data_IF_994042226301
#
_entry.id   IF_994042226301
#
_cell.length_a   1.000
_cell.length_b   1.000
_cell.length_c   1.000
_cell.angle_alpha   90.00
_cell.angle_beta   90.00
_cell.angle_gamma   90.00
#
_symmetry.space_group_name_H-M   'P 1'
#
loop_
_entity.id
_entity.type
_entity.pdbx_description
1 polymer ?
#
# COMPACT_ATOMS: atom_id res chain seq x y z
N UNK A 1 -10.71 -51.60 47.92
CA UNK A 1 -10.70 -50.91 49.13
C UNK A 1 -10.07 -49.83 49.02
N UNK A 2 -10.58 -48.35 49.19
CA UNK A 2 -11.13 -46.90 49.55
C UNK A 2 -9.65 -45.93 48.59
N UNK A 3 -10.39 -45.54 47.86
CA UNK A 3 -10.88 -43.83 48.15
C UNK A 3 -9.48 -43.66 48.61
N UNK A 4 -9.27 -41.94 48.35
CA UNK A 4 -8.57 -41.29 48.62
C UNK A 4 -8.90 -39.52 47.81
N UNK A 5 -10.08 -38.96 47.22
CA UNK A 5 -9.62 -37.67 46.28
C UNK A 5 -8.95 -36.30 47.66
N UNK A 6 -8.20 -35.64 47.05
CA UNK A 6 -7.60 -34.70 47.71
C UNK A 6 -8.04 -33.43 46.70
N UNK A 7 -8.87 -32.75 47.02
CA UNK A 7 -9.55 -31.03 47.09
C UNK A 7 -8.00 -30.24 47.30
N UNK A 8 -7.76 -29.13 46.64
CA UNK A 8 -6.91 -27.94 47.06
C UNK A 8 -7.81 -26.56 46.53
N UNK A 9 -8.24 -25.96 47.91
CA UNK A 9 -9.03 -24.80 47.39
C UNK A 9 -7.90 -24.10 47.53
N UNK A 10 -7.16 -22.95 47.11
CA UNK A 10 -6.31 -21.39 47.28
C UNK A 10 -6.54 -20.82 46.42
N UNK A 11 -7.94 -19.42 46.74
CA UNK A 11 -7.51 -18.30 47.42
C UNK A 11 -6.91 -17.47 46.59
N UNK A 12 -8.42 -16.19 46.30
CA UNK A 12 -8.52 -15.25 45.45
C UNK A 12 -7.61 -14.16 46.43
N UNK A 13 -6.47 -13.56 45.66
CA UNK A 13 -5.59 -12.05 46.34
C UNK A 13 -6.22 -11.12 45.23
N UNK A 14 -7.29 -10.21 45.32
CA UNK A 14 -7.27 -9.23 44.53
C UNK A 14 -6.41 -7.95 45.05
N UNK A 15 -5.38 -7.82 44.60
CA UNK A 15 -4.50 -6.75 45.50
C UNK A 15 -5.88 -5.00 44.53
N UNK A 16 -6.04 -4.78 45.46
CA UNK A 16 -6.74 -2.89 46.03
C UNK A 16 -5.58 -2.19 46.12
N UNK A 17 -4.95 -1.33 44.67
CA UNK A 17 -4.49 -0.06 45.15
C UNK A 17 -5.40 0.91 44.39
N UNK A 18 -6.30 1.05 45.34
CA UNK A 18 -6.84 3.09 44.85
C UNK A 18 -5.48 3.92 44.98
N UNK A 19 -5.94 4.81 44.06
CA UNK A 19 -5.70 6.40 43.99
C UNK A 19 -4.80 7.29 43.17
N UNK A 20 -4.73 7.59 42.00
CA UNK A 20 -4.30 9.02 42.14
C UNK A 20 -5.51 9.43 40.96
N UNK A 21 -6.64 10.05 41.19
CA UNK A 21 -7.40 10.22 40.28
C UNK A 21 -7.49 12.24 39.61
N UNK A 22 -7.09 11.60 38.27
CA UNK A 22 -7.08 13.16 37.58
C UNK A 22 -7.96 12.72 36.70
N UNK A 23 -8.93 13.68 36.81
CA UNK A 23 -10.49 14.06 36.19
C UNK A 23 -9.90 14.56 34.94
N UNK A 24 -9.90 13.93 33.99
CA UNK A 24 -10.24 14.75 32.28
C UNK A 24 -11.27 13.67 31.65
N UNK A 25 -12.84 14.10 32.02
CA UNK A 25 -14.21 13.66 31.52
C UNK A 25 -14.34 14.06 29.98
N UNK A 26 -12.54 14.28 29.17
CA UNK A 26 -13.59 13.60 27.56
C UNK A 26 -13.79 12.62 27.36
N UNK A 27 -15.33 13.29 27.35
CA UNK A 27 -16.28 12.02 26.70
C UNK A 27 -16.03 12.05 25.14
N UNK A 28 -15.13 10.98 24.53
CA UNK A 28 -14.18 10.91 23.21
C UNK A 28 -15.99 9.76 22.95
N UNK A 29 -16.73 10.28 22.69
CA UNK A 29 -17.53 9.53 21.58
C UNK A 29 -17.23 8.78 20.64
N UNK A 30 -16.65 7.45 21.44
CA UNK A 30 -15.97 6.85 20.59
C UNK A 30 -17.19 6.10 19.51
N UNK A 31 -17.50 7.04 18.09
CA UNK A 31 -18.46 6.61 17.26
C UNK A 31 -17.60 5.69 17.03
N UNK A 32 -18.10 4.31 16.94
CA UNK A 32 -18.17 2.79 16.32
C UNK A 32 -18.05 3.47 14.24
N UNK A 33 -17.08 3.44 13.90
CA UNK A 33 -17.35 3.71 12.17
C UNK A 33 -18.22 2.50 11.95
N UNK A 34 -18.93 3.47 11.08
CA UNK A 34 -20.64 2.10 10.85
C UNK A 34 -19.86 1.57 9.52
N UNK A 35 -19.58 0.73 9.71
CA UNK A 35 -19.09 0.05 8.34
C UNK A 35 -20.48 -1.24 8.04
N UNK A 36 -20.28 -1.14 6.99
CA UNK A 36 -21.00 -2.70 6.15
C UNK A 36 -19.93 -3.89 5.86
N UNK A 37 -20.60 -4.52 5.54
CA UNK A 37 -19.97 -6.04 5.13
C UNK A 37 -20.08 -6.43 4.00
N UNK A 38 -19.42 -6.77 3.28
CA UNK A 38 -19.70 -7.18 1.26
C UNK A 38 -19.46 -8.64 1.04
N UNK A 39 -19.89 -9.42 1.16
CA UNK A 39 -19.40 -10.75 1.35
C UNK A 39 -20.46 -11.85 -0.10
N UNK A 40 -19.68 -12.77 -0.44
CA UNK A 40 -20.00 -13.81 -1.63
C UNK A 40 -18.91 -14.49 -2.77
N UNK A 41 -19.13 -15.13 -3.12
CA UNK A 41 -18.02 -16.21 -3.35
C UNK A 41 -17.67 -15.77 -5.35
N UNK A 42 -15.97 -16.07 -5.19
CA UNK A 42 -15.55 -15.77 -6.34
C UNK A 42 -14.82 -17.20 -6.63
N UNK A 43 -14.29 -17.43 -7.95
CA UNK A 43 -13.13 -18.18 -8.18
C UNK A 43 -11.55 -17.78 -8.27
N UNK A 44 -11.86 -16.45 -8.09
CA UNK A 44 -10.70 -15.91 -7.90
C UNK A 44 -9.90 -15.27 -6.37
N UNK A 45 -9.26 -14.57 -6.14
CA UNK A 45 -8.39 -14.29 -5.02
C UNK A 45 -8.69 -12.99 -4.36
N UNK A 46 -8.25 -12.00 -5.25
CA UNK A 46 -8.22 -10.39 -4.81
C UNK A 46 -9.17 -10.10 -4.89
N UNK A 47 -10.10 -9.06 -4.24
CA UNK A 47 -10.94 -8.17 -3.70
C UNK A 47 -10.90 -7.08 -3.36
N UNK A 48 -11.17 -5.96 -4.08
CA UNK A 48 -10.93 -4.29 -4.27
C UNK A 48 -11.96 -3.25 -3.66
N UNK A 49 -11.66 -2.66 -3.06
CA UNK A 49 -12.44 -1.16 -3.37
C UNK A 49 -11.99 -0.06 -2.73
N UNK A 50 -12.30 0.73 -3.75
CA UNK A 50 -11.44 2.20 -4.17
C UNK A 50 -12.80 3.14 -3.78
N UNK A 51 -12.76 3.47 -2.81
CA UNK A 51 -13.79 4.75 -2.12
C UNK A 51 -13.42 6.41 -2.37
N UNK A 52 -14.29 7.31 -2.58
CA UNK A 52 -14.91 8.64 -3.09
C UNK A 52 -14.10 9.41 -1.82
N UNK A 53 -13.03 8.84 -1.11
CA UNK A 53 -12.24 9.38 0.16
C UNK A 53 -10.78 9.27 0.09
N UNK A 54 -10.44 8.81 -0.66
CA UNK A 54 -9.22 8.28 -0.84
C UNK A 54 -8.99 6.93 -0.68
N UNK A 55 -10.10 6.01 0.59
CA UNK A 55 -10.41 5.29 1.51
C UNK A 55 -9.84 3.93 0.48
N UNK A 56 -8.50 2.70 0.44
CA UNK A 56 -8.88 1.42 -0.14
C UNK A 56 -8.85 0.33 0.63
N UNK A 57 -9.87 -0.43 0.49
CA UNK A 57 -9.84 -1.63 0.95
C UNK A 57 -10.06 -2.91 0.11
N UNK A 58 -9.51 -4.00 0.76
CA UNK A 58 -9.00 -5.14 0.03
C UNK A 58 -9.14 -6.39 1.10
N UNK A 59 -9.38 -7.58 0.25
CA UNK A 59 -9.77 -8.85 1.00
C UNK A 59 -9.04 -10.05 0.04
N UNK A 60 -8.47 -10.86 0.39
CA UNK A 60 -8.06 -12.26 -0.32
C UNK A 60 -9.13 -12.85 -0.25
N UNK A 61 -9.83 -13.74 -0.96
CA UNK A 61 -11.12 -14.44 -1.20
C UNK A 61 -9.71 -16.17 -0.56
N UNK A 62 -11.07 -17.03 0.56
CA UNK A 62 -10.26 -18.00 1.15
C UNK A 62 -10.36 -19.19 0.39
N UNK A 63 -9.78 -19.50 -0.18
CA UNK A 63 -9.39 -20.98 -1.21
C UNK A 63 -10.21 -22.07 -0.28
N UNK A 64 -11.04 -23.08 -0.19
CA UNK A 64 -11.81 -23.67 -0.10
C UNK A 64 -11.64 -25.19 -0.32
N UNK A 65 -10.78 -25.20 -1.46
CA UNK A 65 -10.74 -26.33 -2.58
C UNK A 65 -12.06 -26.43 -3.24
N UNK A 66 -12.95 -25.49 -3.38
CA UNK A 66 -13.76 -25.32 -4.32
C UNK A 66 -13.74 -24.09 -5.57
N UNK A 67 -14.97 -24.02 -6.49
CA UNK A 67 -14.74 -23.18 -7.31
C UNK A 67 -14.92 -21.81 -6.90
N UNK A 68 -15.82 -21.99 -5.72
CA UNK A 68 -16.41 -20.68 -5.05
C UNK A 68 -15.75 -20.64 -3.69
N UNK A 69 -14.75 -19.40 -3.89
CA UNK A 69 -14.32 -19.14 -2.64
C UNK A 69 -14.56 -17.79 -1.85
N UNK A 70 -15.23 -17.97 -0.80
CA UNK A 70 -15.56 -16.58 0.10
C UNK A 70 -14.74 -15.94 0.12
N UNK A 71 -15.44 -14.52 0.48
CA UNK A 71 -14.62 -12.93 0.56
C UNK A 71 -15.67 -12.70 1.95
N UNK A 72 -15.41 -11.96 2.61
CA UNK A 72 -15.87 -11.09 3.18
C UNK A 72 -15.35 -9.67 3.58
N UNK A 73 -15.69 -8.75 2.79
CA UNK A 73 -14.68 -6.97 2.82
C UNK A 73 -15.77 -5.85 4.15
N UNK A 74 -15.21 -5.48 4.32
CA UNK A 74 -15.80 -4.30 5.69
C UNK A 74 -15.53 -2.91 4.81
N UNK A 75 -16.18 -2.58 4.29
CA UNK A 75 -16.10 -0.89 4.29
C UNK A 75 -16.91 0.12 4.92
N UNK A 76 -16.59 1.56 4.81
CA UNK A 76 -17.78 2.47 5.81
C UNK A 76 -19.03 2.41 4.86
N UNK A 77 -20.05 2.55 5.88
CA UNK A 77 -21.19 2.74 4.96
C UNK A 77 -21.90 4.04 5.04
N UNK A 78 -21.02 4.52 4.95
CA UNK A 78 -20.92 6.63 4.25
C UNK A 78 -20.91 6.71 3.41
N UNK A 79 -19.69 5.85 2.42
CA UNK A 79 -18.68 6.38 1.34
C UNK A 79 -19.34 5.64 0.53
N UNK A 80 -19.02 5.79 -0.95
CA UNK A 80 -19.28 5.01 -1.92
C UNK A 80 -18.22 5.08 -2.36
N UNK A 81 -17.82 3.82 -2.94
CA UNK A 81 -16.76 2.76 -3.75
C UNK A 81 -17.22 2.16 -4.97
N UNK A 82 -16.05 2.02 -5.84
CA UNK A 82 -15.78 1.19 -7.04
C UNK A 82 -15.30 0.06 -6.35
N UNK A 83 -15.58 -1.25 -6.93
CA UNK A 83 -15.48 -2.72 -6.60
C UNK A 83 -14.83 -3.13 -7.84
N UNK A 84 -13.51 -3.73 -7.70
CA UNK A 84 -12.47 -4.20 -8.48
C UNK A 84 -12.30 -5.83 -8.16
N UNK A 85 -11.98 -6.53 -8.83
CA UNK A 85 -12.10 -7.85 -8.90
C UNK A 85 -11.12 -8.55 -9.46
N UNK A 86 -9.60 -9.52 -9.20
CA UNK A 86 -8.95 -9.74 -10.11
C UNK A 86 -8.44 -11.32 -9.76
N UNK A 87 -8.56 -11.44 -10.78
CA UNK A 87 -8.16 -13.43 -10.33
C UNK A 87 -6.51 -13.70 -10.60
N UNK A 88 -6.00 -14.95 -10.28
CA UNK A 88 -4.98 -14.96 -10.58
C UNK A 88 -3.66 -14.27 -10.41
N UNK A 89 -4.31 -13.40 -9.51
CA UNK A 89 -3.65 -11.88 -8.65
C UNK A 89 -1.84 -12.05 -8.59
N UNK A 90 -1.76 -13.31 -8.29
CA UNK A 90 -0.01 -13.62 -7.74
C UNK A 90 0.56 -14.33 -9.26
N UNK A 91 0.04 -13.86 -10.67
CA UNK A 91 0.61 -14.60 -11.69
C UNK A 91 0.21 -13.40 -12.73
N UNK A 92 1.35 -12.50 -13.08
CA UNK A 92 1.16 -11.38 -14.05
C UNK A 92 0.35 -12.06 -15.53
N UNK A 93 0.98 -13.69 -16.44
CA UNK A 93 0.57 -13.72 -17.40
C UNK A 93 -0.65 -14.25 -17.64
N UNK A 94 -1.12 -14.70 -16.47
CA UNK A 94 -2.68 -15.27 -16.49
C UNK A 94 -3.67 -14.30 -15.42
N UNK A 95 -3.29 -13.13 -15.09
CA UNK A 95 -4.29 -11.94 -14.57
C UNK A 95 -5.28 -11.92 -15.63
N UNK A 96 -6.28 -11.85 -14.41
CA UNK A 96 -7.44 -11.42 -15.09
C UNK A 96 -7.94 -9.74 -13.71
N UNK A 97 -8.20 -8.53 -14.17
CA UNK A 97 -8.90 -7.52 -13.61
C UNK A 97 -10.15 -7.63 -14.20
N UNK A 98 -10.70 -7.11 -13.48
CA UNK A 98 -12.68 -7.12 -13.98
C UNK A 98 -13.31 -6.21 -13.26
N UNK A 99 -13.56 -4.93 -13.48
CA UNK A 99 -14.41 -4.26 -13.15
C UNK A 99 -15.68 -4.21 -12.43
N UNK A 100 -16.12 -3.81 -11.18
CA UNK A 100 -17.58 -4.51 -10.52
C UNK A 100 -18.58 -3.07 -10.77
N UNK A 101 -19.76 -3.43 -11.74
CA UNK A 101 -20.62 -2.78 -11.61
C UNK A 101 -22.35 -2.95 -11.11
N UNK A 102 -22.46 -2.18 -10.30
CA UNK A 102 -23.60 -2.03 -9.70
C UNK A 102 -24.89 -2.35 -10.37
N UNK A 103 -26.07 -2.78 -10.60
CA UNK A 103 -27.12 -2.58 -11.48
C UNK A 103 -28.47 -2.92 -10.47
N UNK A 104 -29.00 -1.97 -10.23
CA UNK A 104 -30.72 -1.75 -10.26
C UNK A 104 -31.71 -1.74 -11.53
N UNK A 105 -32.99 -2.26 -11.38
CA UNK A 105 -34.03 -2.11 -12.60
C UNK A 105 -34.01 -0.49 -13.36
N UNK A 106 -33.70 0.64 -12.43
CA UNK A 106 -33.70 1.76 -12.51
C UNK A 106 -32.38 2.83 -12.75
N UNK A 107 -31.15 1.83 -12.14
CA UNK A 107 -29.80 2.65 -12.62
C UNK A 107 -28.74 1.64 -12.52
N UNK A 108 -27.69 2.07 -12.96
CA UNK A 108 -26.54 1.53 -13.15
C UNK A 108 -25.47 2.08 -12.97
N UNK A 109 -24.38 1.50 -11.72
CA UNK A 109 -23.04 2.51 -11.66
C UNK A 109 -21.99 1.35 -11.48
N UNK A 110 -20.42 1.67 -11.53
CA UNK A 110 -19.78 1.50 -10.67
C UNK A 110 -19.53 2.11 -9.32
N UNK A 111 -19.85 2.69 -9.46
CA UNK A 111 -19.92 3.64 -7.88
C UNK A 111 -21.30 3.47 -6.76
N UNK A 112 -21.28 2.93 -5.95
CA UNK A 112 -21.87 2.63 -5.12
C UNK A 112 -22.00 2.94 -3.57
N UNK A 113 -22.87 3.23 -2.50
CA UNK A 113 -22.53 3.01 -1.16
C UNK A 113 -23.55 1.96 -0.45
N UNK A 114 -22.80 1.06 0.12
CA UNK A 114 -22.93 0.27 1.15
C UNK A 114 -24.08 0.29 2.34
N UNK A 115 -25.20 1.16 2.22
CA UNK A 115 -25.67 1.34 3.31
C UNK A 115 -25.99 0.11 4.60
N UNK A 116 -25.77 -0.84 4.58
CA UNK A 116 -26.40 -2.02 4.89
C UNK A 116 -25.34 -3.53 4.08
N UNK A 117 -24.55 -4.09 5.10
CA UNK A 117 -24.39 -5.96 4.82
C UNK A 117 -25.17 -6.27 3.44
N UNK A 118 -23.65 -6.81 2.39
CA UNK A 118 -24.16 -6.99 1.11
C UNK A 118 -23.65 -8.11 1.30
N UNK A 119 -24.69 -9.19 0.82
CA UNK A 119 -24.12 -10.60 -0.01
C UNK A 119 -24.36 -10.73 -1.66
N UNK A 120 -23.34 -10.55 -2.69
CA UNK A 120 -23.27 -10.85 -4.01
C UNK A 120 -23.63 -11.99 -4.27
N UNK A 121 -23.56 -12.73 -3.57
CA UNK A 121 -23.87 -14.45 -4.31
C UNK A 121 -22.33 -14.96 -4.80
N UNK A 122 -22.46 -15.95 -5.78
CA UNK A 122 -21.62 -16.20 -6.80
C UNK A 122 -21.24 -15.32 -7.69
N UNK A 123 -20.27 -14.72 -7.91
CA UNK A 123 -19.48 -13.71 -9.10
C UNK A 123 -18.60 -14.96 -10.22
N UNK A 124 -19.35 -14.79 -10.90
CA UNK A 124 -18.60 -15.87 -12.29
C UNK A 124 -17.79 -15.12 -12.72
N UNK A 125 -16.03 -14.86 -12.03
CA UNK A 125 -15.08 -14.14 -12.89
C UNK A 125 -14.50 -15.07 -13.81
N UNK A 126 -13.71 -14.34 -15.25
CA UNK A 126 -13.03 -15.29 -16.19
C UNK A 126 -11.36 -15.81 -15.40
N UNK A 127 -10.96 -16.37 -15.69
CA UNK A 127 -9.86 -16.97 -15.21
C UNK A 127 -8.65 -17.31 -15.88
N UNK A 128 -8.88 -16.82 -17.12
CA UNK A 128 -8.30 -16.99 -18.22
C UNK A 128 -8.72 -15.23 -19.13
N UNK A 129 -7.73 -14.30 -19.05
CA UNK A 129 -8.00 -12.71 -19.89
C UNK A 129 -8.10 -13.22 -21.74
N UNK A 130 -7.94 -14.71 -22.30
CA UNK A 130 -8.68 -14.89 -23.49
C UNK A 130 -9.70 -15.09 -23.65
N UNK A 131 -10.42 -15.10 -22.31
CA UNK A 131 -11.95 -15.48 -22.08
C UNK A 131 -12.81 -13.71 -21.64
N UNK A 132 -11.99 -12.58 -21.46
CA UNK A 132 -12.58 -11.45 -21.82
C UNK A 132 -12.40 -10.33 -22.68
N UNK A 133 -13.21 -9.52 -23.09
CA UNK A 133 -12.46 -8.42 -23.87
C UNK A 133 -11.75 -7.67 -23.57
N UNK A 134 -10.07 -7.43 -24.37
CA UNK A 134 -9.00 -6.68 -23.44
C UNK A 134 -8.49 -6.02 -24.93
N UNK A 135 -8.72 -5.47 -25.27
CA UNK A 135 -8.54 -4.81 -26.66
C UNK A 135 -7.28 -4.24 -26.42
N UNK A 136 -6.10 -3.42 -25.46
CA UNK A 136 -5.07 -2.98 -25.68
C UNK A 136 -4.29 -4.02 -24.75
N UNK A 137 -4.13 -5.44 -24.35
CA UNK A 137 -3.52 -6.53 -23.44
C UNK A 137 -2.60 -5.96 -22.25
N UNK A 138 -3.78 -5.65 -21.76
CA UNK A 138 -3.46 -4.77 -20.27
C UNK A 138 -3.60 -6.00 -18.91
N UNK A 139 -4.33 -7.21 -19.69
CA UNK A 139 -5.17 -8.20 -18.65
C UNK A 139 -6.09 -7.68 -17.77
N UNK A 140 -6.54 -6.01 -17.99
CA UNK A 140 -7.48 -5.75 -17.92
C UNK A 140 -8.76 -6.03 -18.66
N UNK A 141 -10.05 -6.13 -18.06
CA UNK A 141 -11.10 -6.51 -18.88
C UNK A 141 -12.13 -5.13 -19.26
N UNK A 142 -11.94 -4.29 -20.46
CA UNK A 142 -12.91 -3.31 -21.00
C UNK A 142 -14.08 -4.05 -20.72
N UNK A 143 -14.74 -4.86 -20.34
CA UNK A 143 -16.37 -4.74 -19.57
C UNK A 143 -16.56 -4.89 -18.63
N UNK A 144 -17.50 -3.77 -17.96
CA UNK A 144 -17.75 -3.85 -16.66
C UNK A 144 -18.86 -5.02 -16.08
N UNK A 145 -18.16 -5.99 -14.96
CA UNK A 145 -19.49 -6.82 -14.75
C UNK A 145 -20.11 -6.16 -14.17
N UNK A 146 -22.00 -6.88 -14.66
CA UNK A 146 -22.66 -6.65 -14.14
C UNK A 146 -23.12 -7.26 -13.02
N UNK A 147 -23.62 -6.85 -12.00
CA UNK A 147 -24.23 -7.33 -10.42
C UNK A 147 -25.68 -6.73 -10.30
N UNK A 148 -26.82 -7.70 -10.86
CA UNK A 148 -28.28 -7.38 -10.22
C UNK A 148 -28.10 -7.92 -8.75
N UNK A 149 -28.16 -6.71 -7.69
CA UNK A 149 -28.31 -6.60 -6.62
C UNK A 149 -30.10 -6.52 -5.95
N UNK A 150 -31.05 -6.83 -6.83
CA UNK A 150 -32.43 -6.44 -6.76
C UNK A 150 -32.89 -6.77 -4.97
N UNK A 151 -32.97 -5.96 -4.07
CA UNK A 151 -33.63 -5.26 -2.77
C UNK A 151 -32.77 -5.35 -2.06
N UNK A 152 -30.94 -5.12 -2.27
CA UNK A 152 -30.14 -4.81 -1.10
C UNK A 152 -30.09 -3.02 -0.84
N UNK A 153 -29.88 -3.05 0.21
CA UNK A 153 -29.70 -1.45 0.52
C UNK A 153 -28.47 -1.06 -0.13
N UNK A 154 -28.47 -0.74 -1.54
CA UNK A 154 -27.31 0.26 -2.13
C UNK A 154 -27.74 0.98 -2.33
N UNK A 155 -27.10 2.27 -2.60
CA UNK A 155 -27.22 3.46 -3.27
C UNK A 155 -25.90 3.46 -4.44
N UNK A 156 -26.63 3.82 -5.49
CA UNK A 156 -25.79 4.12 -6.82
C UNK A 156 -25.86 5.40 -7.36
N UNK A 157 -24.76 5.98 -7.02
CA UNK A 157 -24.39 6.93 -7.66
C UNK A 157 -23.46 7.31 -9.13
N UNK A 158 -23.79 7.83 -10.32
CA UNK A 158 -24.31 8.17 -11.35
C UNK A 158 -22.98 9.04 -12.11
N UNK A 159 -22.16 9.51 -10.91
CA UNK A 159 -20.98 10.38 -11.37
C UNK A 159 -19.68 9.91 -10.32
N UNK A 160 -18.71 8.94 -11.37
CA UNK A 160 -17.84 8.44 -10.49
C UNK A 160 -16.34 9.11 -10.78
N UNK A 161 -15.83 9.93 -9.30
CA UNK A 161 -15.15 10.56 -9.24
C UNK A 161 -13.30 10.18 -9.76
N UNK A 162 -13.64 8.39 -9.61
CA UNK A 162 -12.60 7.23 -9.70
C UNK A 162 -12.55 6.62 -11.22
N UNK A 163 -13.38 7.39 -12.34
CA UNK A 163 -13.43 7.22 -14.04
C UNK A 163 -13.77 8.40 -14.35
N UNK A 164 -12.08 9.17 -14.53
CA UNK A 164 -11.93 10.17 -14.95
C UNK A 164 -12.78 10.65 -16.40
N UNK A 165 -13.00 9.37 -17.30
CA UNK A 165 -12.97 9.59 -18.70
C UNK A 165 -14.65 8.91 -18.87
N UNK A 166 -15.62 8.11 -17.44
CA UNK A 166 -16.82 7.44 -18.26
C UNK A 166 -16.84 6.47 -18.67
N UNK A 167 -15.73 5.90 -18.64
CA UNK A 167 -15.58 4.46 -19.40
C UNK A 167 -16.18 3.15 -18.90
N UNK A 168 -16.16 3.60 -17.38
CA UNK A 168 -16.55 2.46 -16.43
C UNK A 168 -15.46 1.55 -15.97
N UNK A 169 -14.46 1.88 -16.11
CA UNK A 169 -13.21 1.53 -15.45
C UNK A 169 -12.95 2.31 -14.48
N UNK A 170 -11.83 1.94 -13.44
CA UNK A 170 -11.05 3.28 -12.29
C UNK A 170 -9.56 3.28 -13.41
N UNK A 171 -9.44 4.68 -12.83
CA UNK A 171 -8.25 5.16 -13.56
C UNK A 171 -6.79 4.61 -13.41
N UNK A 172 -6.88 4.29 -11.89
CA UNK A 172 -6.13 2.91 -11.24
C UNK A 172 -5.53 2.20 -12.40
N UNK A 173 -6.09 1.48 -12.82
CA UNK A 173 -6.40 0.36 -13.40
C UNK A 173 -6.56 0.13 -15.42
N UNK A 174 -6.46 1.61 -15.77
CA UNK A 174 -6.21 2.24 -17.40
C UNK A 174 -4.80 2.04 -17.66
N UNK A 175 -4.22 2.12 -19.10
CA UNK A 175 -3.58 1.88 -19.51
C UNK A 175 -3.05 3.19 -20.50
N UNK A 176 -2.56 4.68 -19.68
CA UNK A 176 -2.40 5.35 -19.97
C UNK A 176 -1.14 6.36 -21.51
N UNK A 177 -0.31 5.39 -21.13
CA UNK A 177 0.86 5.18 -22.20
C UNK A 177 0.47 4.27 -23.52
N UNK A 178 -0.17 3.44 -23.38
CA UNK A 178 -0.74 2.01 -24.35
C UNK A 178 0.11 1.56 -24.60
N UNK A 179 1.35 1.03 -23.47
CA UNK A 179 2.17 0.17 -23.89
C UNK A 179 1.39 -1.24 -23.63
N UNK A 180 0.16 -1.54 -22.94
CA UNK A 180 -0.33 -2.91 -22.18
C UNK A 180 0.10 -3.23 -20.86
N UNK A 181 0.22 -2.69 -20.01
CA UNK A 181 0.55 -2.60 -19.29
C UNK A 181 -0.66 -1.33 -18.42
N UNK A 182 -1.54 -2.10 -17.15
CA UNK A 182 -2.05 -0.85 -16.19
C UNK A 182 -1.42 0.11 -15.16
N UNK A 183 -1.68 0.96 -15.43
CA UNK A 183 -1.00 1.78 -14.24
C UNK A 183 -0.53 1.35 -13.38
N UNK A 184 -1.31 0.75 -12.81
CA UNK A 184 -1.48 -0.04 -11.41
C UNK A 184 -0.30 -1.05 -10.98
N UNK A 185 0.27 -1.63 -12.15
CA UNK A 185 0.63 -2.20 -12.50
C UNK A 185 2.36 -1.98 -13.36
N UNK A 186 2.12 -0.78 -13.89
CA UNK A 186 3.28 0.22 -14.54
C UNK A 186 3.81 0.86 -13.06
N UNK A 187 5.24 0.97 -13.82
CA UNK A 187 6.06 1.89 -12.63
C UNK A 187 6.82 3.33 -14.12
N UNK A 188 6.52 3.46 -14.88
CA UNK A 188 6.30 4.92 -15.54
C UNK A 188 5.27 4.79 -16.43
N UNK A 189 3.98 5.10 -15.85
CA UNK A 189 2.39 5.16 -16.83
C UNK A 189 2.08 6.05 -17.66
N UNK A 190 2.50 6.79 -17.71
CA UNK A 190 2.85 7.96 -18.78
C UNK A 190 3.56 7.88 -19.94
N UNK A 191 4.70 7.40 -19.44
CA UNK A 191 6.24 6.61 -20.47
C UNK A 191 6.68 7.94 -20.66
N UNK A 192 7.13 9.04 -20.02
CA UNK A 192 7.80 10.37 -19.91
C UNK A 192 9.24 10.03 -20.13
N UNK A 193 9.23 8.64 -18.84
CA UNK A 193 11.23 8.57 -18.84
C UNK A 193 11.34 8.80 -17.62
N UNK A 194 10.36 9.34 -16.46
CA UNK A 194 10.42 9.21 -14.92
C UNK A 194 9.98 8.07 -14.33
N UNK A 195 10.14 7.25 -13.43
CA UNK A 195 9.29 6.89 -12.30
C UNK A 195 8.43 6.99 -11.80
N UNK A 196 6.99 6.74 -11.55
CA UNK A 196 5.95 7.19 -10.91
C UNK A 196 6.15 7.82 -9.58
N UNK A 197 7.03 6.94 -8.71
CA UNK A 197 7.70 6.97 -7.60
C UNK A 197 8.68 8.16 -7.34
N UNK A 198 8.71 9.05 -8.42
CA UNK A 198 9.55 9.37 -8.56
C UNK A 198 9.23 11.02 -9.49
N UNK A 199 8.23 10.66 -10.13
CA UNK A 199 7.27 11.88 -10.92
C UNK A 199 6.09 12.97 -10.20
N UNK A 200 6.49 14.01 -10.62
CA UNK A 200 5.43 15.13 -10.26
C UNK A 200 4.23 15.40 -10.85
N UNK A 201 3.71 15.28 -12.46
CA UNK A 201 2.60 15.40 -13.07
C UNK A 201 1.74 14.27 -12.43
N UNK A 202 2.38 12.82 -11.81
CA UNK A 202 1.34 11.66 -11.33
C UNK A 202 1.21 12.42 -9.41
N UNK A 203 0.33 12.89 -9.32
CA UNK A 203 0.28 13.79 -8.23
C UNK A 203 -0.90 13.05 -7.29
N UNK A 204 -0.71 11.44 -7.38
CA UNK A 204 -1.12 10.38 -6.52
C UNK A 204 -0.57 10.09 -5.54
N UNK A 205 -0.73 10.12 -4.33
CA UNK A 205 0.54 9.88 -3.66
C UNK A 205 -0.10 8.26 -2.95
N UNK A 206 -0.79 7.97 -2.81
CA UNK A 206 -1.74 6.70 -2.52
C UNK A 206 -2.19 5.33 -3.60
N UNK A 207 -1.83 6.41 -5.04
CA UNK A 207 -2.72 5.40 -5.81
C UNK A 207 -4.00 4.77 -6.20
N UNK A 208 -4.62 5.46 -5.55
CA UNK A 208 -6.62 5.23 -5.40
C UNK A 208 -6.94 5.95 -6.61
N UNK A 209 -6.50 6.30 -7.88
CA UNK A 209 -6.78 7.24 -8.88
C UNK A 209 -7.61 8.39 -8.76
N UNK A 210 -7.12 9.16 -7.49
CA UNK A 210 -7.88 10.92 -7.22
C UNK A 210 -6.44 11.57 -7.07
N UNK A 211 -6.35 12.60 -7.80
CA UNK A 211 -5.05 13.63 -7.50
C UNK A 211 -5.17 13.96 -6.61
N UNK A 212 -4.27 14.06 -5.57
CA UNK A 212 -3.79 14.78 -4.06
C UNK A 212 -4.46 16.01 -4.19
N UNK A 213 -4.49 16.49 -4.83
CA UNK A 213 -5.15 18.07 -5.05
C UNK A 213 -6.88 18.10 -4.94
N UNK A 214 -7.46 16.83 -5.15
CA UNK A 214 -8.65 16.74 -5.12
C UNK A 214 -8.71 15.28 -4.26
N UNK A 215 -8.59 14.95 -3.59
CA UNK A 215 -7.91 13.37 -2.49
C UNK A 215 -8.22 14.13 -1.40
N UNK A 216 -8.76 13.59 -0.35
CA UNK A 216 -8.70 14.24 1.15
C UNK A 216 -8.32 13.63 2.62
N UNK A 217 -7.65 12.13 1.71
CA UNK A 217 -6.48 11.23 2.50
C UNK A 217 -5.58 10.71 1.50
N UNK A 218 -4.71 11.82 1.01
CA UNK A 218 -4.14 11.73 0.08
C UNK A 218 -2.57 10.15 0.28
N UNK A 219 -2.67 10.32 1.02
CA UNK A 219 -1.78 9.21 1.74
C UNK A 219 -2.26 7.83 2.16
N UNK A 220 -3.83 7.92 2.71
CA UNK A 220 -4.48 6.65 3.09
C UNK A 220 -4.40 6.13 3.98
N UNK A 221 -3.23 7.01 5.35
CA UNK A 221 -3.34 6.78 6.11
C UNK A 221 -4.24 6.47 7.44
N UNK A 222 -5.36 7.14 7.06
CA UNK A 222 -6.62 6.86 7.74
C UNK A 222 -6.38 8.75 8.15
N UNK A 223 -6.32 9.07 7.84
CA UNK A 223 -6.35 10.52 8.58
C UNK A 223 -6.79 11.81 7.56
N UNK A 224 -7.76 12.49 7.73
CA UNK A 224 -7.72 13.40 6.17
C UNK A 224 -6.94 14.12 6.41
N UNK A 225 -6.52 15.06 5.26
CA UNK A 225 -5.38 16.03 4.81
C UNK A 225 -5.61 17.16 5.56
N UNK A 226 -7.30 17.70 5.92
CA UNK A 226 -7.26 19.21 6.77
C UNK A 226 -7.07 18.50 8.22
N UNK A 227 -7.10 17.27 8.87
CA UNK A 227 -6.10 17.37 10.19
C UNK A 227 -5.04 16.41 9.88
N UNK A 228 -4.42 16.10 8.83
CA UNK A 228 -3.20 16.06 8.32
C UNK A 228 -1.72 17.20 8.43
N UNK A 229 -0.76 17.15 9.19
CA UNK A 229 0.00 17.87 9.03
C UNK A 229 1.73 17.70 8.34
N UNK A 230 1.14 15.99 7.69
CA UNK A 230 2.21 15.10 7.54
C UNK A 230 1.60 14.31 6.33
N UNK A 231 1.91 14.88 4.91
CA UNK A 231 1.40 15.09 3.36
C UNK A 231 2.23 13.38 2.69
N UNK A 232 3.44 13.04 3.73
CA UNK A 232 4.05 11.56 3.06
C UNK A 232 4.83 10.97 4.42
N UNK A 233 4.24 10.36 4.79
CA UNK A 233 4.32 9.07 6.01
C UNK A 233 3.38 7.81 6.03
N UNK A 234 3.56 7.32 4.69
CA UNK A 234 3.37 5.93 5.31
C UNK A 234 4.76 4.82 5.13
N UNK A 235 4.62 4.79 6.73
CA UNK A 235 5.28 3.95 7.52
C UNK A 235 5.27 2.80 8.66
N UNK A 236 3.61 2.78 8.51
CA UNK A 236 3.70 1.39 9.47
C UNK A 236 3.83 0.41 8.87
N UNK A 237 5.08 0.43 9.20
CA UNK A 237 6.27 -1.05 9.95
C UNK A 237 6.73 -0.33 10.98
N UNK A 238 6.02 -0.77 12.29
CA UNK A 238 6.52 -0.21 13.35
C UNK A 238 8.11 -1.43 13.79
N UNK A 239 8.83 -0.85 13.11
CA UNK A 239 10.31 -1.23 13.82
C UNK A 239 10.44 0.11 14.22
N UNK A 240 10.60 -0.30 15.77
CA UNK A 240 11.39 0.69 17.01
C UNK A 240 12.99 1.26 16.02
N UNK A 241 12.68 2.08 15.28
CA UNK A 241 13.86 2.81 14.72
C UNK A 241 14.51 3.72 15.72
N UNK A 242 15.73 4.08 15.52
CA UNK A 242 16.71 5.37 16.83
C UNK A 242 15.89 6.27 16.39
N UNK A 243 14.93 7.07 17.18
CA UNK A 243 14.32 8.47 17.06
C UNK A 243 14.58 9.67 16.96
N UNK A 244 16.08 9.73 15.96
CA UNK A 244 16.86 10.79 15.35
C UNK A 244 18.18 9.72 14.99
N UNK A 245 17.72 10.10 13.46
CA UNK A 245 18.35 9.75 12.03
C UNK A 245 17.94 10.65 11.16
N UNK A 246 19.17 11.12 11.10
CA UNK A 246 19.54 12.61 9.89
C UNK A 246 19.77 11.34 8.79
N UNK A 247 18.94 11.43 7.31
CA UNK A 247 19.06 11.32 6.25
C UNK A 247 20.39 12.36 5.83
N UNK A 248 21.29 11.48 5.17
CA UNK A 248 22.68 12.43 4.88
C UNK A 248 22.61 11.94 3.48
N UNK A 249 22.16 12.37 2.44
CA UNK A 249 22.22 11.98 0.88
C UNK A 249 23.94 11.02 0.73
N UNK A 250 24.93 11.65 1.51
CA UNK A 250 26.30 10.85 1.51
C UNK A 250 26.53 10.10 2.25
N UNK A 251 25.49 10.18 3.39
CA UNK A 251 25.65 8.33 4.29
C UNK A 251 24.50 7.51 3.38
N UNK A 252 23.83 7.70 2.25
CA UNK A 252 22.91 6.91 1.90
C UNK A 252 23.86 6.29 0.68
N UNK A 253 24.57 6.99 0.21
CA UNK A 253 25.23 6.82 -1.10
C UNK A 253 26.31 6.02 -1.08
N UNK A 254 26.86 6.28 0.30
CA UNK A 254 28.13 5.61 1.10
C UNK A 254 27.77 4.31 2.05
N UNK A 255 26.72 4.04 1.84
CA UNK A 255 26.51 2.47 2.44
C UNK A 255 26.96 1.19 2.17
N UNK A 256 27.01 1.33 0.88
CA UNK A 256 27.90 0.22 0.12
C UNK A 256 29.69 0.51 0.71
N UNK A 257 30.09 0.92 1.16
CA UNK A 257 31.49 1.42 1.71
C UNK A 257 31.48 0.78 2.88
N UNK A 258 30.47 0.49 3.80
CA UNK A 258 30.35 0.04 5.23
C UNK A 258 30.40 -1.68 5.39
N UNK A 259 30.34 -2.53 4.05
CA UNK A 259 30.82 -3.55 3.28
C UNK A 259 32.01 -3.70 3.38
N UNK A 260 33.04 -3.21 3.33
CA UNK A 260 34.54 -2.89 3.35
C UNK A 260 35.11 -2.35 5.01
N UNK A 261 34.69 -1.09 4.97
CA UNK A 261 35.41 0.08 5.82
C UNK A 261 34.54 0.01 7.04
N UNK A 262 33.58 -1.19 7.19
CA UNK A 262 32.74 -1.04 8.66
C UNK A 262 31.84 0.05 8.57
N UNK A 263 30.71 0.43 9.74
CA UNK A 263 29.96 0.86 9.90
C UNK A 263 30.61 1.85 10.60
N UNK A 264 29.83 3.16 9.64
CA UNK A 264 30.30 4.90 9.82
C UNK A 264 31.89 4.98 9.46
N UNK A 265 32.38 3.99 8.55
CA UNK A 265 33.91 4.02 7.72
C UNK A 265 34.70 4.22 8.47
N UNK A 266 34.29 3.14 10.23
CA UNK A 266 35.68 2.64 10.90
C UNK A 266 35.78 1.30 10.92
N UNK A 267 36.66 0.56 10.39
CA UNK A 267 37.33 -0.58 10.19
C UNK A 267 37.54 -1.21 11.45
N UNK A 268 37.42 -2.45 11.32
CA UNK A 268 37.49 -3.09 12.67
C UNK A 268 38.85 -4.69 12.05
N UNK A 269 38.95 -4.90 10.77
CA UNK A 269 39.48 -5.83 9.53
C UNK A 269 40.96 -5.05 9.44
N UNK A 270 41.48 -5.68 8.19
CA UNK A 270 42.49 -5.11 7.35
C UNK A 270 41.88 -4.26 6.90
N UNK A 271 40.97 -4.26 6.34
CA UNK A 271 40.53 -3.06 5.24
C UNK A 271 40.43 -1.83 5.96
N UNK A 272 40.90 -0.17 5.62
CA UNK A 272 41.11 1.08 6.08
C UNK A 272 39.57 1.41 6.89
N UNK A 273 39.70 2.53 7.03
CA UNK A 273 39.03 3.37 8.03
C UNK A 273 38.93 4.54 7.00
N UNK A 274 37.80 4.84 6.60
CA UNK A 274 37.15 5.67 5.23
C UNK A 274 36.73 7.04 6.25
N UNK A 275 36.54 6.82 7.72
CA UNK A 275 35.98 8.43 8.73
C UNK A 275 36.72 9.07 8.02
N UNK A 276 36.16 10.39 8.47
CA UNK A 276 37.22 11.91 8.24
C UNK A 276 37.67 11.48 7.31
N UNK A 277 38.02 11.03 5.99
CA UNK A 277 38.53 11.31 4.72
C UNK A 277 38.57 12.77 4.50
N UNK A 278 39.02 13.63 3.47
CA UNK A 278 39.09 14.42 3.24
C UNK A 278 39.11 14.81 1.87
N UNK A 279 39.78 13.93 0.91
CA UNK A 279 40.13 13.84 -0.43
C UNK A 279 39.51 12.72 -1.29
N UNK A 280 38.60 11.94 -0.66
CA UNK A 280 38.06 10.51 -1.43
C UNK A 280 37.49 10.71 -2.51
N UNK A 281 37.31 11.97 -3.61
CA UNK A 281 37.26 12.27 -4.75
C UNK A 281 38.74 11.75 -6.07
N UNK A 282 40.02 12.09 -4.99
CA UNK A 282 40.94 11.64 -5.48
C UNK A 282 41.69 10.44 -5.71
N UNK A 283 41.26 9.99 -4.30
CA UNK A 283 41.76 8.19 -3.74
C UNK A 283 40.78 7.50 -4.50
N UNK A 284 39.27 7.71 -4.16
CA UNK A 284 38.75 6.42 -4.24
C UNK A 284 38.80 5.90 -6.10
N UNK A 285 39.44 6.90 -6.99
CA UNK A 285 39.90 5.96 -8.62
C UNK A 285 41.52 5.49 -8.26
N UNK A 286 42.02 5.81 -7.63
CA UNK A 286 43.52 5.47 -7.79
C UNK A 286 43.76 4.05 -6.88
N UNK A 287 43.69 3.59 -5.90
CA UNK A 287 43.41 2.64 -4.73
C UNK A 287 43.61 1.34 -5.35
N UNK A 288 42.74 0.73 -5.32
CA UNK A 288 42.51 -1.04 -5.88
C UNK A 288 41.09 -1.32 -6.79
N UNK A 289 41.74 -2.55 -7.51
CA UNK A 289 40.92 -2.76 -8.58
C UNK A 289 39.18 -2.37 -8.27
N UNK A 290 39.22 -3.00 -7.10
CA UNK A 290 37.65 -3.32 -6.40
C UNK A 290 36.88 -1.80 -5.74
N UNK A 291 38.17 -0.62 -5.59
CA UNK A 291 37.63 0.74 -4.99
C UNK A 291 37.61 1.09 -6.22
N UNK A 292 38.03 0.86 -7.54
CA UNK A 292 37.85 1.77 -8.81
C UNK A 292 36.85 1.42 -9.23
N UNK A 293 36.41 -0.15 -9.44
CA UNK A 293 35.31 -0.87 -9.77
C UNK A 293 33.89 0.43 -8.89
N UNK A 294 34.10 0.44 -7.51
CA UNK A 294 33.20 1.03 -7.30
C UNK A 294 33.01 2.65 -7.08
N UNK A 295 33.45 3.36 -7.46
CA UNK A 295 33.91 4.58 -8.16
C UNK A 295 33.29 5.11 -9.35
N UNK A 296 33.14 3.84 -10.39
CA UNK A 296 32.16 3.42 -11.19
C UNK A 296 31.17 3.65 -11.39
N UNK A 297 30.96 3.33 -9.97
CA UNK A 297 28.94 2.53 -9.92
C UNK A 297 28.37 4.53 -9.33
N UNK A 298 28.99 5.74 -9.15
CA UNK A 298 28.91 6.95 -8.78
C UNK A 298 29.56 8.00 -10.12
N UNK A 299 28.29 9.76 -9.76
CA UNK A 299 28.96 10.19 -10.21
C UNK A 299 30.16 11.17 -9.88
N UNK A 300 30.50 11.94 -9.98
CA UNK A 300 31.22 12.65 -9.75
C UNK A 300 30.94 13.32 -8.24
N UNK A 301 29.03 14.16 -8.57
CA UNK A 301 28.49 14.59 -7.46
C UNK A 301 28.46 14.01 -6.27
N UNK A 302 27.89 12.99 -6.63
CA UNK A 302 27.44 11.79 -5.90
C UNK A 302 28.69 11.12 -4.89
N UNK A 303 30.21 10.87 -5.19
CA UNK A 303 31.38 10.84 -4.87
C UNK A 303 31.55 11.83 -3.95
N UNK A 304 31.71 13.29 -4.40
CA UNK A 304 31.63 14.69 -3.25
C UNK A 304 30.65 14.54 -2.14
N UNK A 305 29.44 14.25 -2.52
CA UNK A 305 28.03 13.91 -1.33
C UNK A 305 29.03 13.02 -0.54
N UNK A 306 29.46 12.06 -0.70
CA UNK A 306 29.93 10.68 0.37
C UNK A 306 31.40 11.37 1.04
N UNK A 307 32.03 12.40 0.04
CA UNK A 307 33.61 12.74 0.72
C UNK A 307 32.97 13.35 1.96
N UNK A 308 31.80 14.73 1.51
CA UNK A 308 31.82 15.62 2.11
C UNK A 308 30.93 14.80 3.58
N UNK A 309 29.82 13.32 3.75
CA UNK A 309 29.80 13.16 4.84
C UNK A 309 30.72 12.52 5.60
N UNK A 310 31.65 11.45 5.12
CA UNK A 310 32.46 11.10 5.85
C UNK A 310 33.59 11.83 6.43
N UNK A 311 33.80 12.88 5.91
CA UNK A 311 34.52 14.33 6.75
C UNK A 311 33.94 14.23 8.11
N UNK A 312 32.67 14.17 7.88
CA UNK A 312 31.90 14.29 9.46
C UNK A 312 32.03 13.60 10.37
N UNK A 313 32.64 12.08 10.14
CA UNK A 313 32.82 11.52 10.64
C UNK A 313 33.48 11.05 12.16
N UNK A 314 33.73 10.76 13.15
CA UNK A 314 35.06 10.34 13.58
C UNK A 314 35.85 9.53 13.59
N UNK A 315 37.36 9.56 13.53
CA UNK A 315 38.34 8.78 13.27
C UNK A 315 38.26 7.87 14.96
N UNK A 316 39.25 6.70 14.32
CA UNK A 316 39.37 6.05 16.22
C UNK A 316 40.54 6.10 16.56
N UNK A 317 41.37 6.75 15.84
CA UNK A 317 42.77 7.29 16.16
C UNK A 317 42.86 8.40 16.94
#
# INVERSE_FOLDING_TARGET
MKTILWKLSAVASALILAGCGGGSSTTSTSSTPLTSTISGTVPGTLIEAFCTDGSYYFVKSTDNGTAEHPFELEIPNTLSCSLVMTTNEDNNVSRVVTQIGMFTPDTSSTLFKAAKDIDLGYIPLEMDYTQVIDVNGDHVSDNVLSIDINGTSIVIELENPLDNDDDGLVDVYEDDDGDGISNYYDDDDDNDGIYDIYDHDDNDSDGDGIDDDSDVDDDNDGTHDEEDDDDNDNTTANIVLPTLYTADAGRLLGSQCAQCHGTNGVSVNEWDSIAGEDDLLNEIQDDEPIMHAQALGYTSDEIILIGNWLKTLKTND
#
